data_IF_937110640084
#
_entry.id   IF_937110640084
#
_cell.length_a   1.000
_cell.length_b   1.000
_cell.length_c   1.000
_cell.angle_alpha   90.00
_cell.angle_beta   90.00
_cell.angle_gamma   90.00
#
_symmetry.space_group_name_H-M   'P 1'
#
loop_
_entity.id
_entity.type
_entity.pdbx_description
1 polymer ?
#
# COMPACT_ATOMS: atom_id res chain seq x y z
N UNK A 1 -4.32 -7.73 -53.60
CA UNK A 1 -3.64 -6.84 -52.52
C UNK A 1 -4.83 -6.06 -51.24
N UNK A 2 -5.04 -6.44 -50.54
CA UNK A 2 -6.27 -5.90 -49.16
C UNK A 2 -5.89 -6.51 -47.93
N UNK A 3 -5.27 -7.18 -47.39
CA UNK A 3 -4.80 -7.88 -46.07
C UNK A 3 -4.07 -7.06 -45.35
N UNK A 4 -3.92 -5.92 -45.06
CA UNK A 4 -2.92 -5.75 -43.95
C UNK A 4 -3.56 -4.95 -43.24
N UNK A 5 -4.69 -4.26 -42.91
CA UNK A 5 -5.76 -3.42 -42.19
C UNK A 5 -6.19 -4.07 -40.42
N UNK A 6 -6.35 -5.36 -40.35
CA UNK A 6 -6.83 -5.99 -39.52
C UNK A 6 -5.64 -5.97 -38.33
N UNK A 7 -4.27 -6.29 -37.99
CA UNK A 7 -3.89 -6.69 -36.97
C UNK A 7 -3.42 -5.51 -35.85
N UNK A 8 -3.58 -4.23 -36.54
CA UNK A 8 -3.62 -2.64 -36.04
C UNK A 8 -4.79 -2.75 -34.87
N UNK A 9 -5.72 -2.79 -35.26
CA UNK A 9 -6.92 -2.78 -34.51
C UNK A 9 -6.86 -3.25 -33.11
N UNK A 10 -6.74 -5.00 -33.42
CA UNK A 10 -6.75 -5.75 -32.11
C UNK A 10 -5.59 -4.91 -30.93
N UNK A 11 -4.18 -4.91 -31.46
CA UNK A 11 -3.19 -4.27 -30.42
C UNK A 11 -3.32 -2.81 -29.64
N UNK A 12 -4.47 -2.39 -30.58
CA UNK A 12 -5.03 -0.68 -29.36
C UNK A 12 -6.26 -1.08 -28.85
N UNK A 13 -7.35 -2.36 -29.28
CA UNK A 13 -8.49 -2.52 -28.71
C UNK A 13 -7.73 -3.53 -27.22
N UNK A 14 -7.06 -4.06 -27.57
CA UNK A 14 -6.19 -4.90 -26.08
C UNK A 14 -5.60 -3.67 -25.19
N UNK A 15 -4.64 -2.65 -25.57
CA UNK A 15 -4.18 -1.71 -24.92
C UNK A 15 -5.38 -1.01 -23.95
N UNK A 16 -6.58 -0.83 -24.81
CA UNK A 16 -7.36 -0.14 -24.25
C UNK A 16 -8.23 -0.89 -22.85
N UNK A 17 -8.05 -2.12 -23.67
CA UNK A 17 -9.01 -3.06 -22.19
C UNK A 17 -8.12 -2.96 -21.27
N UNK A 18 -6.57 -3.50 -21.25
CA UNK A 18 -5.85 -3.35 -20.24
C UNK A 18 -6.02 -2.33 -19.36
N UNK A 19 -5.44 -1.14 -19.96
CA UNK A 19 -5.65 0.28 -18.99
C UNK A 19 -7.11 0.68 -18.28
N UNK A 20 -8.68 -0.01 -18.79
CA UNK A 20 -9.43 0.16 -18.06
C UNK A 20 -9.46 -0.79 -17.43
N UNK A 21 -9.32 -2.26 -16.99
CA UNK A 21 -9.07 -3.22 -16.09
C UNK A 21 -8.25 -2.68 -14.85
N UNK A 22 -7.06 -1.99 -15.29
CA UNK A 22 -5.75 -1.42 -14.46
C UNK A 22 -6.43 0.05 -13.39
N UNK A 23 -7.31 0.61 -14.17
CA UNK A 23 -7.73 1.63 -13.58
C UNK A 23 -8.75 1.04 -12.55
N UNK A 24 -9.95 0.31 -13.26
CA UNK A 24 -10.63 -0.56 -12.07
C UNK A 24 -10.37 -1.35 -10.70
N UNK A 25 -8.96 -2.24 -11.00
CA UNK A 25 -8.60 -2.33 -10.12
C UNK A 25 -8.14 -1.36 -8.79
N UNK A 26 -7.45 -0.53 -9.52
CA UNK A 26 -6.85 0.57 -8.57
C UNK A 26 -7.72 1.31 -8.08
N UNK A 27 -9.06 1.76 -8.87
CA UNK A 27 -10.31 2.30 -8.21
C UNK A 27 -10.98 1.33 -6.99
N UNK A 28 -10.98 0.12 -7.09
CA UNK A 28 -11.19 -0.71 -6.09
C UNK A 28 -10.63 -1.12 -5.01
N UNK A 29 -9.24 -0.72 -5.43
CA UNK A 29 -8.32 -1.15 -3.69
C UNK A 29 -8.38 0.24 -3.43
N UNK A 30 -8.95 1.49 -3.73
CA UNK A 30 -9.27 2.82 -3.38
C UNK A 30 -9.83 2.73 -2.29
N UNK A 31 -11.06 2.48 -2.56
CA UNK A 31 -12.01 2.10 -1.99
C UNK A 31 -12.08 1.18 -1.00
N UNK A 32 -11.71 0.23 -1.16
CA UNK A 32 -11.73 -0.72 -0.11
C UNK A 32 -10.29 -0.15 1.07
N UNK A 33 -9.92 0.04 0.38
CA UNK A 33 -8.88 1.11 1.42
C UNK A 33 -9.51 2.29 2.31
N UNK A 34 -10.48 3.12 1.88
CA UNK A 34 -11.28 4.02 2.51
C UNK A 34 -11.91 3.11 3.54
N UNK A 35 -12.94 1.97 3.42
CA UNK A 35 -13.62 1.41 3.75
C UNK A 35 -12.83 0.45 5.24
N UNK A 36 -11.59 -0.24 4.81
CA UNK A 36 -10.93 -0.88 5.63
C UNK A 36 -10.42 0.32 7.09
N UNK A 37 -9.74 1.37 6.38
CA UNK A 37 -9.63 2.39 7.34
C UNK A 37 -10.35 2.88 7.96
N UNK A 38 -11.65 2.87 7.84
CA UNK A 38 -12.58 3.02 9.18
C UNK A 38 -12.54 2.53 10.18
N UNK A 39 -12.54 1.21 9.57
CA UNK A 39 -12.32 -0.46 10.63
C UNK A 39 -11.04 0.07 11.62
N UNK A 40 -9.82 0.52 10.85
CA UNK A 40 -8.79 0.14 11.55
C UNK A 40 -9.11 1.61 12.48
N UNK A 41 -9.41 2.51 11.97
CA UNK A 41 -9.06 3.82 12.74
C UNK A 41 -10.29 3.84 14.06
N UNK A 42 -11.28 3.09 14.37
CA UNK A 42 -12.01 2.27 15.75
C UNK A 42 -11.40 1.84 16.32
N UNK A 43 -10.74 0.41 15.77
CA UNK A 43 -9.99 -0.52 16.33
C UNK A 43 -8.50 -0.09 16.67
N UNK A 44 -8.24 1.09 16.01
CA UNK A 44 -6.88 1.78 16.75
C UNK A 44 -7.30 2.41 18.42
N UNK A 45 -8.38 3.08 18.32
CA UNK A 45 -8.72 4.21 19.20
C UNK A 45 -8.21 3.63 20.79
N UNK A 46 -8.68 2.10 20.72
CA UNK A 46 -8.57 1.88 22.29
C UNK A 46 -7.06 1.85 22.88
N UNK A 47 -6.46 1.19 21.83
CA UNK A 47 -5.21 1.03 22.38
C UNK A 47 -4.55 2.40 22.80
N UNK A 48 -4.88 3.35 21.79
CA UNK A 48 -4.17 4.89 21.74
C UNK A 48 -4.81 5.60 22.96
N UNK A 49 -5.88 5.22 23.29
CA UNK A 49 -6.49 6.23 24.52
C UNK A 49 -6.16 5.29 25.47
N UNK A 50 -5.59 4.52 25.89
CA UNK A 50 -4.89 3.49 27.05
C UNK A 50 -3.78 4.21 27.62
N UNK A 51 -3.15 4.90 26.71
CA UNK A 51 -2.06 5.68 26.82
C UNK A 51 -2.47 7.01 27.47
N UNK A 52 -3.34 7.68 27.35
CA UNK A 52 -4.17 9.03 28.00
C UNK A 52 -5.12 8.28 29.45
N UNK A 53 -5.25 7.47 29.67
CA UNK A 53 -6.37 7.26 30.45
C UNK A 53 -5.55 7.43 31.95
N UNK A 54 -6.42 8.21 32.67
CA UNK A 54 -5.84 8.31 34.34
C UNK A 54 -5.13 6.90 34.87
N UNK A 55 -4.07 7.12 35.69
CA UNK A 55 -3.42 5.66 36.09
C UNK A 55 -4.42 4.54 36.90
N UNK A 56 -4.21 3.36 36.62
CA UNK A 56 -5.16 2.29 37.52
C UNK A 56 -6.48 2.25 36.34
N UNK A 57 -6.57 3.23 35.28
CA UNK A 57 -8.03 3.09 34.53
C UNK A 57 -7.83 2.38 33.40
N UNK A 58 -6.45 2.16 32.43
CA UNK A 58 -6.09 1.97 30.95
C UNK A 58 -7.36 0.47 30.36
N UNK A 59 -7.09 -0.19 31.28
CA UNK A 59 -7.93 -1.61 30.99
C UNK A 59 -9.25 -0.89 30.64
N UNK A 60 -9.78 -0.56 31.78
CA UNK A 60 -11.38 0.11 31.36
C UNK A 60 -11.79 0.97 30.51
N UNK A 61 -10.93 1.89 30.01
CA UNK A 61 -11.00 2.87 28.99
C UNK A 61 -10.74 2.33 27.66
N UNK A 62 -9.55 0.98 27.66
CA UNK A 62 -9.76 0.30 26.61
C UNK A 62 -10.62 -0.41 26.17
N UNK A 63 -11.07 -1.21 27.16
CA UNK A 63 -12.11 -2.03 27.17
C UNK A 63 -13.34 -1.30 26.99
N UNK A 64 -13.53 -0.28 27.29
CA UNK A 64 -15.35 0.79 27.08
C UNK A 64 -15.14 1.69 25.16
N UNK A 65 -14.01 1.54 25.12
CA UNK A 65 -13.64 2.10 23.71
C UNK A 65 -13.92 1.23 23.13
N UNK A 66 -13.48 -0.02 22.91
CA UNK A 66 -13.37 -1.35 21.99
C UNK A 66 -14.65 -1.42 21.96
N UNK A 67 -15.52 -2.11 23.35
CA UNK A 67 -17.33 -2.28 23.26
C UNK A 67 -17.97 -1.04 22.31
N UNK A 68 -17.76 0.18 22.30
CA UNK A 68 -18.44 1.58 21.19
C UNK A 68 -17.93 0.91 19.85
N UNK A 69 -16.12 0.71 19.71
CA UNK A 69 -16.23 -0.61 18.61
C UNK A 69 -16.79 -1.01 17.58
N UNK A 70 -17.59 -2.42 18.85
CA UNK A 70 -17.93 -3.70 18.76
C UNK A 70 -19.48 -3.11 17.98
N UNK A 71 -20.01 -1.99 17.67
CA UNK A 71 -21.09 -0.97 17.79
C UNK A 71 -21.30 -1.17 16.17
N UNK A 72 -20.00 -0.39 15.52
CA UNK A 72 -19.75 0.11 14.26
C UNK A 72 -19.65 -1.11 13.31
N UNK A 73 -18.06 -2.10 14.07
CA UNK A 73 -18.06 -3.27 12.66
C UNK A 73 -18.23 -4.25 13.03
N UNK A 74 -18.89 -4.48 14.55
CA UNK A 74 -19.08 -6.08 14.73
C UNK A 74 -20.29 -6.64 14.49
N UNK A 75 -21.36 -5.95 13.64
CA UNK A 75 -22.42 -6.59 12.94
C UNK A 75 -22.77 -7.48 12.09
N UNK A 76 -23.70 -7.95 12.08
CA UNK A 76 -24.12 -9.29 10.82
C UNK A 76 -23.82 -8.53 9.35
N UNK A 77 -24.18 -7.59 8.86
CA UNK A 77 -24.05 -6.74 7.79
C UNK A 77 -22.23 -5.84 7.62
N UNK A 78 -21.50 -5.10 9.02
CA UNK A 78 -20.67 -4.14 8.88
C UNK A 78 -19.40 -5.01 9.34
N UNK A 79 -19.02 -5.95 9.87
CA UNK A 79 -18.15 -6.99 9.53
C UNK A 79 -18.14 -7.72 8.54
N UNK A 80 -18.32 -8.59 7.68
CA UNK A 80 -18.40 -9.26 6.59
C UNK A 80 -17.92 -7.89 5.38
N UNK A 81 -18.13 -6.78 6.02
CA UNK A 81 -18.59 -5.69 4.45
C UNK A 81 -16.93 -4.52 4.80
N UNK A 82 -16.82 -4.02 6.34
CA UNK A 82 -15.53 -3.46 6.17
C UNK A 82 -14.37 -4.22 6.68
N UNK A 83 -14.60 -5.24 7.24
CA UNK A 83 -13.57 -6.13 8.11
C UNK A 83 -12.85 -6.41 6.98
N UNK A 84 -13.81 -8.05 6.80
CA UNK A 84 -13.19 -9.01 5.74
C UNK A 84 -13.06 -8.71 4.12
N UNK A 85 -14.32 -7.78 3.47
CA UNK A 85 -14.69 -7.80 2.55
C UNK A 85 -13.75 -6.35 1.95
N UNK A 86 -13.71 -5.41 2.77
CA UNK A 86 -12.32 -4.17 2.09
C UNK A 86 -10.98 -5.33 2.44
N UNK A 87 -10.67 -5.69 3.59
CA UNK A 87 -9.24 -6.48 3.49
C UNK A 87 -9.55 -7.26 2.36
N UNK A 88 -9.95 -8.19 1.62
CA UNK A 88 -9.73 -9.09 0.64
C UNK A 88 -10.19 -8.16 -0.47
N UNK A 89 -11.10 -7.42 -0.85
CA UNK A 89 -10.97 -6.26 -2.31
C UNK A 89 -9.46 -5.34 -2.14
N UNK A 90 -9.14 -5.19 -1.20
CA UNK A 90 -7.48 -4.62 -0.85
C UNK A 90 -6.74 -5.61 -1.84
N UNK A 91 -6.75 -6.81 -0.78
CA UNK A 91 -5.37 -7.32 -0.81
C UNK A 91 -5.18 -8.28 -2.36
N UNK A 92 -6.37 -8.47 -2.84
CA UNK A 92 -6.79 -8.92 -4.26
C UNK A 92 -6.73 -7.97 -5.04
N UNK A 93 -6.91 -7.13 -5.72
CA UNK A 93 -6.76 -6.22 -6.27
C UNK A 93 -5.36 -5.72 -6.82
N UNK A 94 -4.64 -5.28 -5.56
CA UNK A 94 -3.43 -5.46 -5.56
C UNK A 94 -2.55 -6.33 -5.90
N UNK A 95 -2.78 -7.67 -5.51
CA UNK A 95 -1.80 -8.69 -6.31
C UNK A 95 -2.54 -8.70 -7.86
N UNK A 96 -3.98 -8.81 -8.09
CA UNK A 96 -4.12 -8.94 -9.66
C UNK A 96 -3.46 -7.62 -10.30
N UNK A 97 -3.57 -6.83 -9.88
CA UNK A 97 -2.96 -5.25 -10.73
C UNK A 97 -1.14 -5.37 -10.92
N UNK A 98 -0.62 -6.30 -10.10
CA UNK A 98 1.09 -6.67 -10.18
C UNK A 98 0.79 -7.65 -11.01
N UNK A 99 0.11 -8.67 -10.92
CA UNK A 99 0.03 -9.93 -11.69
C UNK A 99 -0.37 -9.54 -13.60
N UNK A 100 -0.93 -8.41 -13.60
CA UNK A 100 -1.24 -7.82 -14.89
C UNK A 100 0.07 -7.41 -15.19
N UNK A 101 0.44 -6.82 -14.58
CA UNK A 101 2.01 -5.81 -14.74
C UNK A 101 3.01 -6.64 -15.46
N UNK A 102 3.03 -8.08 -13.98
CA UNK A 102 4.51 -8.53 -14.84
C UNK A 102 4.24 -9.56 -15.90
N UNK A 103 3.04 -10.11 -15.84
CA UNK A 103 2.52 -11.80 -16.62
C UNK A 103 1.97 -10.76 -17.85
N UNK A 104 1.58 -9.87 -18.10
CA UNK A 104 1.18 -9.17 -19.27
C UNK A 104 1.82 -8.43 -20.13
N UNK A 105 2.82 -8.66 -21.17
CA UNK A 105 3.96 -8.40 -22.18
C UNK A 105 3.08 -7.53 -23.38
N UNK A 106 3.58 -6.34 -23.64
CA UNK A 106 2.73 -5.91 -24.85
C UNK A 106 3.23 -6.57 -25.75
N UNK A 107 2.66 -6.96 -26.89
CA UNK A 107 3.14 -7.99 -28.06
C UNK A 107 4.22 -6.34 -28.18
N UNK A 108 5.12 -7.31 -28.55
CA UNK A 108 5.89 -6.26 -29.56
C UNK A 108 5.79 -5.98 -30.71
N UNK A 109 5.78 -4.28 -31.05
CA UNK A 109 5.19 -3.99 -32.06
C UNK A 109 6.26 -4.78 -33.16
N UNK A 110 5.92 -5.51 -34.05
CA UNK A 110 7.12 -6.09 -35.21
C UNK A 110 6.81 -4.47 -35.82
N UNK A 111 8.14 -4.13 -35.95
CA UNK A 111 8.69 -2.79 -36.43
C UNK A 111 8.27 -3.56 -38.00
N UNK A 112 6.67 -3.32 -38.51
CA UNK A 112 7.04 -3.17 -39.98
C UNK A 112 7.41 -2.39 -40.31
N UNK A 113 8.72 -2.60 -40.79
CA UNK A 113 9.66 -1.78 -41.77
C UNK A 113 9.35 -2.48 -42.72
N UNK A 114 8.05 -1.23 -43.35
CA UNK A 114 7.81 -1.09 -44.90
C UNK A 114 9.41 -0.39 -45.48
N UNK A 115 9.97 -1.68 -45.72
CA UNK A 115 10.21 -1.83 -47.06
C UNK A 115 9.54 -1.13 -48.00
N UNK A 116 8.77 -0.31 -48.14
CA UNK A 116 8.38 0.28 -49.40
C UNK A 116 9.33 1.10 -50.17
N UNK A 117 10.37 -0.33 -50.94
CA UNK A 117 10.89 0.02 -51.83
C UNK A 117 10.23 0.53 -53.16
N UNK A 118 9.93 1.10 -53.09
CA UNK A 118 9.67 1.96 -54.44
C UNK A 118 10.47 3.33 -54.96
N UNK A 119 11.71 3.23 -55.60
CA UNK A 119 12.31 3.81 -56.82
C UNK A 119 12.72 5.47 -56.41
N UNK A 120 13.88 5.15 -56.18
CA UNK A 120 14.87 6.58 -56.35
C UNK A 120 16.06 5.82 -56.63
N UNK A 121 16.19 5.32 -57.98
CA UNK A 121 17.72 5.12 -58.45
C UNK A 121 18.43 6.77 -58.39
N UNK A 122 19.44 6.90 -58.05
CA UNK A 122 20.33 8.58 -57.68
C UNK A 122 21.79 8.30 -57.20
N UNK A 123 22.85 8.19 -58.00
CA UNK A 123 24.00 7.46 -57.72
C UNK A 123 24.79 7.89 -56.55
N UNK A 124 25.55 7.38 -55.91
CA UNK A 124 27.05 7.03 -55.63
C UNK A 124 27.19 8.49 -54.29
N UNK A 125 28.71 7.65 -53.54
CA UNK A 125 29.35 8.28 -52.78
C UNK A 125 29.42 8.85 -51.50
N UNK A 126 30.82 8.17 -50.64
CA UNK A 126 30.57 8.92 -49.26
C UNK A 126 30.05 7.49 -48.31
N UNK A 127 31.05 6.93 -47.79
CA UNK A 127 32.00 6.99 -46.93
C UNK A 127 30.70 6.10 -45.63
N UNK A 128 31.03 4.46 -45.65
CA UNK A 128 31.02 3.26 -44.79
C UNK A 128 31.69 3.90 -43.21
N UNK A 129 30.32 3.92 -42.38
CA UNK A 129 30.33 3.40 -41.07
C UNK A 129 29.61 3.64 -39.94
N UNK A 130 28.66 3.38 -40.17
CA UNK A 130 27.82 2.95 -38.88
C UNK A 130 26.69 1.69 -38.55
N UNK A 131 27.41 0.78 -38.64
CA UNK A 131 27.04 -0.55 -37.93
C UNK A 131 25.92 -0.03 -37.51
N UNK A 132 24.47 -0.04 -37.91
CA UNK A 132 23.20 0.00 -37.09
C UNK A 132 23.12 -1.39 -36.43
N UNK A 133 23.91 -0.93 -34.72
CA UNK A 133 23.50 -1.62 -33.79
C UNK A 133 21.99 -2.07 -33.80
N UNK A 134 21.37 -3.14 -34.64
CA UNK A 134 19.74 -3.69 -34.74
C UNK A 134 19.50 -4.34 -33.38
N UNK A 135 19.63 -3.48 -32.29
CA UNK A 135 19.74 -3.84 -30.76
C UNK A 135 18.61 -5.10 -31.07
N UNK A 136 18.76 -6.44 -30.75
CA UNK A 136 18.14 -7.11 -30.27
C UNK A 136 17.48 -7.52 -28.78
N UNK A 137 16.37 -6.77 -29.06
CA UNK A 137 15.80 -6.16 -27.43
C UNK A 137 15.35 -8.00 -26.64
N UNK A 138 16.64 -8.51 -25.79
CA UNK A 138 16.60 -9.53 -25.68
C UNK A 138 15.30 -9.34 -24.20
N UNK A 139 14.56 -10.56 -24.92
CA UNK A 139 13.29 -11.10 -24.00
C UNK A 139 13.86 -10.95 -22.74
N UNK A 140 13.46 -10.01 -21.79
CA UNK A 140 13.50 -10.23 -20.09
C UNK A 140 12.55 -11.42 -19.96
N UNK A 141 13.65 -12.57 -19.10
CA UNK A 141 13.22 -13.30 -18.08
C UNK A 141 12.75 -13.34 -17.18
N UNK A 142 11.02 -14.07 -16.70
CA UNK A 142 10.62 -13.54 -16.00
C UNK A 142 10.77 -12.99 -14.63
N UNK A 143 12.33 -13.64 -14.24
CA UNK A 143 12.71 -13.31 -12.87
C UNK A 143 13.29 -12.29 -12.69
N UNK A 144 14.00 -11.44 -14.33
CA UNK A 144 14.07 -9.88 -14.25
C UNK A 144 13.27 -8.93 -14.24
N UNK A 145 11.66 -9.64 -14.87
CA UNK A 145 10.60 -8.68 -14.27
C UNK A 145 10.24 -8.92 -13.05
N UNK A 146 10.56 -9.66 -12.80
CA UNK A 146 9.77 -9.89 -10.62
C UNK A 146 11.05 -8.92 -10.51
N UNK A 147 12.43 -9.11 -10.37
CA UNK A 147 12.93 -8.12 -10.09
C UNK A 147 13.04 -7.20 -10.06
N UNK A 148 12.11 -6.37 -11.66
CA UNK A 148 12.31 -5.26 -11.68
C UNK A 148 10.83 -4.50 -11.43
N UNK A 149 10.21 -5.12 -10.72
CA UNK A 149 9.13 -4.97 -10.12
C UNK A 149 9.45 -3.49 -9.22
N UNK A 150 9.30 -2.14 -9.53
CA UNK A 150 9.64 -1.03 -8.33
C UNK A 150 8.94 -1.99 -6.70
N UNK A 151 10.01 -1.96 -6.08
CA UNK A 151 10.09 -2.54 -4.37
C UNK A 151 9.53 -0.76 -3.96
N UNK A 152 8.19 -0.50 -4.44
CA UNK A 152 7.56 0.68 -3.45
C UNK A 152 7.56 0.22 -2.32
N UNK A 153 7.76 0.82 -1.09
CA UNK A 153 8.27 0.92 0.38
C UNK A 153 6.98 0.24 0.74
N UNK A 154 5.90 1.45 0.11
CA UNK A 154 4.49 0.35 0.23
C UNK A 154 4.35 -0.81 -0.08
N UNK A 155 4.63 -1.48 -1.36
CA UNK A 155 4.71 -2.92 -1.45
C UNK A 155 4.83 -3.97 -0.31
N UNK A 156 6.10 -3.43 0.04
CA UNK A 156 6.90 -4.22 0.46
C UNK A 156 6.52 -4.54 2.22
N UNK A 157 5.78 -3.42 2.58
CA UNK A 157 5.28 -3.01 4.09
C UNK A 157 4.12 -3.79 3.43
N UNK A 158 2.83 -4.05 2.92
CA UNK A 158 1.62 -4.72 2.75
C UNK A 158 2.35 -5.66 2.32
N UNK A 159 3.03 -6.79 2.11
CA UNK A 159 3.35 -7.64 1.78
C UNK A 159 4.10 -8.47 3.06
N UNK A 160 4.53 -7.90 3.78
CA UNK A 160 5.01 -8.22 5.05
C UNK A 160 3.67 -8.02 6.33
N UNK A 161 3.00 -7.15 6.01
CA UNK A 161 1.93 -6.56 6.97
C UNK A 161 0.96 -8.10 6.95
N UNK A 162 0.49 -8.80 5.75
CA UNK A 162 -0.45 -9.86 5.79
C UNK A 162 -0.40 -10.87 6.46
N UNK A 163 0.96 -11.60 6.47
CA UNK A 163 1.16 -13.09 7.34
C UNK A 163 0.27 -12.09 8.96
N UNK A 164 1.20 -11.11 9.94
CA UNK A 164 1.13 -10.47 10.87
C UNK A 164 -0.67 -10.34 11.33
N UNK A 165 -1.49 -9.87 9.89
CA UNK A 165 -2.55 -9.22 9.72
C UNK A 165 -3.71 -10.44 10.06
N UNK A 166 -3.37 -11.64 9.04
CA UNK A 166 -4.10 -12.91 9.22
C UNK A 166 -4.13 -13.55 10.39
N UNK A 167 -2.46 -13.68 11.02
CA UNK A 167 -2.40 -13.89 12.63
C UNK A 167 -2.85 -13.51 13.32
N UNK A 168 -3.15 -12.11 13.98
CA UNK A 168 -3.87 -11.54 14.74
C UNK A 168 -5.25 -11.35 14.68
N UNK A 169 -5.91 -11.42 12.97
CA UNK A 169 -7.41 -12.23 12.91
C UNK A 169 -8.13 -13.69 13.26
N UNK A 170 -7.13 -14.32 13.26
CA UNK A 170 -7.06 -15.70 13.77
C UNK A 170 -6.49 -16.21 15.14
N UNK A 171 -5.85 -15.54 15.55
CA UNK A 171 -5.84 -15.19 17.42
C UNK A 171 -6.55 -14.72 17.91
N UNK A 172 -7.40 -13.37 17.73
CA UNK A 172 -8.23 -12.53 18.23
C UNK A 172 -9.47 -12.76 17.76
N UNK A 173 -9.90 -13.59 16.48
CA UNK A 173 -11.25 -13.76 16.26
C UNK A 173 -11.59 -15.19 15.77
N UNK A 174 -10.63 -15.40 15.09
CA UNK A 174 -11.61 -16.69 14.61
C UNK A 174 -11.62 -18.60 15.10
N UNK A 175 -10.14 -18.06 16.28
CA UNK A 175 -10.15 -19.11 17.20
C UNK A 175 -10.91 -19.08 18.28
N UNK A 176 -10.90 -18.00 19.12
CA UNK A 176 -12.01 -17.78 20.67
C UNK A 176 -13.36 -18.21 19.88
N UNK A 177 -14.05 -17.88 18.37
CA UNK A 177 -15.41 -18.38 17.76
C UNK A 177 -15.99 -19.83 17.80
N UNK A 178 -14.17 -20.12 17.89
CA UNK A 178 -14.40 -22.35 18.52
C UNK A 178 -15.63 -22.65 18.92
N UNK A 179 -16.66 -23.21 18.73
CA UNK A 179 -17.65 -24.32 20.12
C UNK A 179 -16.76 -25.44 20.53
N UNK A 180 -15.31 -25.58 20.16
CA UNK A 180 -14.78 -26.96 20.76
C UNK A 180 -14.69 -26.76 21.97
N UNK A 181 -14.47 -27.64 23.60
CA UNK A 181 -13.91 -27.52 24.41
C UNK A 181 -12.47 -27.55 24.93
N UNK A 182 -12.23 -26.68 25.42
CA UNK A 182 -12.44 -26.04 26.79
C UNK A 182 -12.91 -24.56 25.83
N UNK A 183 -12.82 -23.75 25.30
CA UNK A 183 -13.14 -22.55 24.14
C UNK A 183 -14.73 -22.20 24.31
N UNK A 184 -15.39 -23.22 24.35
CA UNK A 184 -16.55 -23.21 24.14
C UNK A 184 -17.39 -21.72 23.69
N UNK A 185 -17.08 -21.22 22.72
CA UNK A 185 -17.56 -20.26 22.21
C UNK A 185 -17.09 -18.72 22.94
N UNK A 186 -16.11 -18.36 22.91
CA UNK A 186 -15.95 -16.75 23.87
C UNK A 186 -16.81 -16.27 22.93
N UNK A 187 -18.02 -15.58 24.04
CA UNK A 187 -18.76 -14.61 23.77
C UNK A 187 -17.94 -12.97 23.39
N UNK A 188 -18.23 -11.96 22.75
CA UNK A 188 -17.53 -11.15 22.19
C UNK A 188 -17.15 -10.30 23.53
N UNK A 189 -18.42 -10.48 24.31
CA UNK A 189 -18.17 -10.06 25.75
C UNK A 189 -16.90 -10.56 26.83
N UNK A 190 -16.50 -11.51 26.31
CA UNK A 190 -15.77 -12.29 27.16
C UNK A 190 -14.22 -12.10 26.45
N UNK A 191 -14.32 -11.55 25.63
CA UNK A 191 -12.76 -11.38 24.36
C UNK A 191 -12.78 -9.73 24.30
N UNK A 192 -12.11 -9.34 25.77
CA UNK A 192 -11.80 -8.05 26.02
C UNK A 192 -10.10 -7.98 26.28
N UNK A 193 -9.19 -6.89 26.85
CA UNK A 193 -8.37 -6.55 26.61
C UNK A 193 -7.38 -7.45 27.97
N UNK A 194 -8.13 -8.05 28.50
CA UNK A 194 -7.64 -9.32 29.51
C UNK A 194 -6.97 -10.18 28.47
N UNK A 195 -7.46 -10.54 27.57
CA UNK A 195 -7.42 -11.39 26.36
C UNK A 195 -6.05 -11.38 26.05
N UNK A 196 -5.82 -10.26 25.51
CA UNK A 196 -4.67 -9.75 24.94
C UNK A 196 -4.23 -9.56 25.68
N UNK A 197 -3.64 -9.00 27.22
CA UNK A 197 -3.09 -9.04 28.41
C UNK A 197 -2.56 -10.39 28.61
N UNK A 198 -3.42 -11.05 28.72
CA UNK A 198 -2.88 -12.99 28.71
C UNK A 198 -1.51 -13.29 27.67
N UNK A 199 -1.67 -12.95 26.88
CA UNK A 199 -0.87 -13.31 25.74
C UNK A 199 0.46 -12.55 25.81
N UNK A 200 0.55 -11.74 26.69
CA UNK A 200 1.59 -10.85 27.41
C UNK A 200 2.17 -11.41 28.88
N UNK A 201 1.49 -12.07 29.62
CA UNK A 201 1.92 -12.72 30.72
C UNK A 201 3.69 -13.54 30.87
N UNK A 202 3.66 -12.95 31.94
CA UNK A 202 5.10 -12.64 32.32
C UNK A 202 5.38 -14.37 32.77
N UNK A 203 4.05 -15.14 33.37
CA UNK A 203 4.61 -16.52 33.64
C UNK A 203 5.59 -17.07 32.39
N UNK A 204 5.26 -16.75 31.11
CA UNK A 204 6.00 -17.37 30.11
C UNK A 204 6.86 -16.91 29.37
N UNK A 205 7.80 -16.55 29.62
CA UNK A 205 8.92 -15.31 28.96
C UNK A 205 8.81 -15.85 27.51
N UNK A 206 9.22 -16.63 26.47
CA UNK A 206 9.17 -16.46 25.08
C UNK A 206 7.74 -16.50 24.76
N UNK A 207 6.47 -16.58 25.30
CA UNK A 207 5.49 -15.88 25.19
C UNK A 207 4.72 -14.85 24.91
N UNK A 208 5.55 -14.34 26.10
CA UNK A 208 5.97 -12.40 26.22
C UNK A 208 6.11 -11.87 25.27
N UNK A 209 7.60 -12.69 24.89
CA UNK A 209 8.80 -11.90 23.95
C UNK A 209 7.86 -12.38 22.68
N UNK A 210 7.37 -13.28 22.02
CA UNK A 210 6.44 -13.55 20.71
C UNK A 210 5.25 -12.83 20.70
N UNK A 211 4.59 -12.42 21.33
CA UNK A 211 3.70 -11.51 21.54
C UNK A 211 3.82 -10.14 21.49
N UNK A 212 4.83 -9.47 22.36
CA UNK A 212 5.67 -7.89 22.20
C UNK A 212 6.36 -7.93 20.66
N UNK A 213 6.60 -8.55 20.19
CA UNK A 213 7.22 -9.05 18.60
C UNK A 213 6.42 -9.18 17.82
N UNK A 214 5.61 -9.74 17.73
CA UNK A 214 4.27 -9.76 17.07
C UNK A 214 3.43 -8.39 16.76
N UNK A 215 2.65 -7.96 17.57
CA UNK A 215 2.11 -6.76 18.03
C UNK A 215 2.48 -5.41 17.34
N UNK A 216 4.53 -5.53 18.08
CA UNK A 216 5.35 -4.19 17.65
C UNK A 216 5.06 -4.41 15.82
N UNK A 217 5.27 -5.36 15.51
CA UNK A 217 5.52 -5.30 13.90
C UNK A 217 3.98 -4.88 13.46
N UNK A 218 3.08 -5.64 13.92
CA UNK A 218 1.72 -5.30 13.50
C UNK A 218 1.22 -3.94 13.12
N UNK A 219 1.62 -3.12 14.99
CA UNK A 219 1.33 -1.49 14.39
C UNK A 219 2.27 -1.31 13.82
N UNK A 220 3.69 -1.41 13.91
CA UNK A 220 4.42 -0.55 13.13
C UNK A 220 4.37 -0.96 11.48
N UNK A 221 4.14 -1.94 11.37
CA UNK A 221 3.71 -2.04 9.47
C UNK A 221 2.64 -1.52 9.28
N UNK A 222 1.61 -1.68 9.96
CA UNK A 222 0.24 -1.07 9.29
C UNK A 222 -0.29 0.33 9.64
N UNK A 223 0.30 1.00 10.56
CA UNK A 223 0.71 2.55 10.65
C UNK A 223 1.82 3.11 9.55
N UNK A 224 3.14 2.65 9.42
CA UNK A 224 3.83 2.61 8.00
C UNK A 224 3.12 2.17 6.79
N UNK A 225 2.37 1.26 6.63
CA UNK A 225 1.68 0.98 5.23
C UNK A 225 0.62 2.22 5.20
N UNK A 226 -0.29 2.50 5.96
CA UNK A 226 -1.18 3.49 6.22
C UNK A 226 -0.55 4.78 5.54
N UNK A 227 0.58 5.48 6.57
CA UNK A 227 1.19 6.81 6.05
C UNK A 227 1.41 6.65 4.70
N UNK A 228 2.37 5.98 4.10
CA UNK A 228 2.62 5.90 3.24
C UNK A 228 1.54 5.81 2.18
N UNK A 229 0.50 4.51 1.92
CA UNK A 229 -0.38 4.89 1.09
C UNK A 229 -1.13 6.43 0.94
N UNK A 230 -1.23 6.77 2.06
CA UNK A 230 -2.10 8.27 2.39
C UNK A 230 -1.24 9.18 1.62
N UNK A 231 -0.06 9.17 1.96
CA UNK A 231 0.57 10.03 0.90
C UNK A 231 0.59 10.16 -0.82
N UNK A 232 0.73 8.59 -0.88
CA UNK A 232 0.66 8.40 -2.28
C UNK A 232 -0.98 9.31 -2.84
N UNK A 233 -2.01 8.55 -2.51
CA UNK A 233 -3.05 9.25 -2.78
C UNK A 233 -3.46 10.76 -2.81
N UNK A 234 -2.60 11.45 -1.70
CA UNK A 234 -2.39 12.98 -1.46
C UNK A 234 -1.71 13.27 -2.87
N UNK A 235 -0.71 12.73 -3.11
CA UNK A 235 0.16 13.56 -4.03
C UNK A 235 -0.67 13.08 -5.80
N UNK A 236 -1.47 12.08 -5.68
CA UNK A 236 -2.43 11.55 -6.73
C UNK A 236 -3.52 12.87 -7.14
N UNK A 237 -4.54 13.31 -5.81
CA UNK A 237 -4.80 14.42 -6.07
C UNK A 237 -4.37 15.59 -6.40
N UNK A 238 -3.54 15.82 -6.12
CA UNK A 238 -2.73 17.51 -5.85
C UNK A 238 -2.16 17.28 -7.27
N UNK A 239 -1.97 16.29 -8.39
CA UNK A 239 -1.68 15.93 -10.00
C UNK A 239 -3.22 16.01 -10.50
N UNK A 240 -4.01 15.64 -10.13
CA UNK A 240 -5.27 16.04 -10.88
C UNK A 240 -5.98 17.08 -10.84
N UNK A 241 -5.17 18.31 -10.03
CA UNK A 241 -5.90 19.21 -10.19
C UNK A 241 -5.31 20.26 -11.30
N UNK A 242 -3.61 20.08 -11.12
CA UNK A 242 -2.71 20.53 -12.02
C UNK A 242 -3.20 20.73 -13.74
N UNK A 243 -3.79 19.64 -13.91
CA UNK A 243 -3.69 19.04 -15.10
C UNK A 243 -5.33 19.47 -15.38
N UNK A 244 -6.04 19.62 -14.99
CA UNK A 244 -7.09 20.45 -14.68
C UNK A 244 -7.05 22.04 -14.77
N UNK A 245 -6.03 22.79 -14.29
CA UNK A 245 -5.73 24.30 -14.73
C UNK A 245 -5.09 24.67 -15.83
N UNK A 246 -3.97 23.63 -16.36
CA UNK A 246 -3.35 23.96 -17.41
C UNK A 246 -4.45 23.86 -18.56
N UNK A 247 -5.24 23.10 -18.74
CA UNK A 247 -6.34 22.83 -19.86
C UNK A 247 -7.45 23.68 -19.92
N UNK A 248 -7.43 24.38 -18.57
CA UNK A 248 -8.50 25.85 -18.43
C UNK A 248 -7.68 27.38 -19.10
N UNK A 249 -6.50 27.34 -18.82
CA UNK A 249 -5.46 28.44 -19.39
C UNK A 249 -6.31 29.18 -21.11
N UNK A 250 -6.66 30.20 -20.79
CA UNK A 250 -7.07 30.77 -22.27
C UNK A 250 -6.23 30.86 -23.20
N UNK A 251 -7.06 30.08 -24.59
CA UNK A 251 -6.10 30.51 -25.83
C UNK A 251 -6.29 32.04 -25.88
N UNK A 252 -5.86 32.67 -25.28
CA UNK A 252 -5.64 34.11 -25.35
C UNK A 252 -4.88 34.67 -26.78
N UNK A 253 -5.97 35.12 -27.68
CA UNK A 253 -5.69 35.37 -28.94
C UNK A 253 -4.17 35.95 -29.25
N UNK A 254 -3.98 35.23 -30.11
CA UNK A 254 -3.07 34.98 -31.12
C UNK A 254 -3.62 36.23 -32.65
N UNK A 255 -2.98 37.72 -32.18
CA UNK A 255 -3.36 39.01 -33.15
C UNK A 255 -2.09 39.85 -32.28
N UNK A 256 -1.14 39.61 -32.80
CA UNK A 256 0.11 41.01 -32.75
C UNK A 256 1.44 40.72 -33.48
N UNK A 257 1.77 41.41 -34.66
CA UNK A 257 2.75 40.65 -35.27
C UNK A 257 3.79 41.50 -34.97
N UNK A 258 4.78 41.26 -35.52
CA UNK A 258 6.42 41.50 -35.64
C UNK A 258 6.86 42.65 -34.71
N UNK A 259 8.37 42.78 -34.42
CA UNK A 259 8.77 43.40 -34.57
C UNK A 259 10.55 42.74 -33.15
N UNK A 260 11.39 42.29 -33.15
CA UNK A 260 12.53 42.91 -32.60
C UNK A 260 13.48 41.52 -32.49
N UNK A 261 13.81 41.01 -33.73
CA UNK A 261 15.37 39.89 -33.92
C UNK A 261 16.68 40.70 -34.13
N UNK A 262 16.90 40.75 -32.59
CA UNK A 262 18.43 40.88 -31.75
C UNK A 262 18.75 41.13 -30.71
N UNK A 263 19.25 39.45 -30.67
CA UNK A 263 19.78 39.36 -28.84
C UNK A 263 20.01 37.93 -28.75
N UNK A 264 20.73 36.96 -29.43
CA UNK A 264 20.46 35.62 -28.94
C UNK A 264 21.48 35.01 -29.48
N UNK A 265 22.81 35.82 -28.85
CA UNK A 265 24.03 34.74 -28.38
C UNK A 265 25.04 34.69 -27.27
N UNK A 266 24.38 34.85 -26.56
CA UNK A 266 25.30 34.53 -24.97
C UNK A 266 24.93 34.41 -23.63
N UNK A 267 23.55 33.79 -23.97
CA UNK A 267 22.86 33.67 -23.02
C UNK A 267 22.75 31.80 -22.47
N UNK A 268 23.21 30.64 -23.25
CA UNK A 268 23.27 29.22 -23.06
C UNK A 268 23.66 28.62 -21.87
N UNK A 269 24.92 29.20 -21.15
CA UNK A 269 25.59 28.69 -19.99
C UNK A 269 25.05 29.09 -18.58
N UNK A 270 24.16 30.05 -18.50
CA UNK A 270 23.25 30.71 -17.64
C UNK A 270 22.12 29.95 -16.93
N UNK A 271 21.94 29.71 -18.08
CA UNK A 271 20.41 28.65 -18.07
C UNK A 271 20.18 26.93 -18.00
N UNK A 272 21.46 25.98 -17.92
CA UNK A 272 21.99 24.94 -17.37
C UNK A 272 21.92 24.86 -15.89
N UNK A 273 22.80 25.81 -15.18
CA UNK A 273 23.18 25.97 -14.04
C UNK A 273 21.61 26.28 -13.34
N UNK A 274 20.88 27.04 -13.69
CA UNK A 274 19.74 27.11 -13.05
C UNK A 274 18.98 25.64 -13.21
N UNK A 275 18.88 25.33 -14.23
CA UNK A 275 18.08 24.23 -14.62
C UNK A 275 18.76 22.70 -13.50
N UNK A 276 19.66 22.36 -13.22
CA UNK A 276 20.44 21.54 -12.14
C UNK A 276 20.05 21.83 -10.74
N UNK A 277 20.26 22.98 -10.37
CA UNK A 277 19.78 23.20 -8.71
C UNK A 277 18.44 23.96 -8.76
N UNK A 278 17.66 23.60 -9.98
CA UNK A 278 16.49 23.67 -9.48
C UNK A 278 16.05 22.00 -9.56
N UNK A 279 16.65 21.23 -10.29
CA UNK A 279 16.45 19.32 -10.02
C UNK A 279 16.89 19.01 -8.53
N UNK A 280 17.79 19.90 -8.08
CA UNK A 280 18.60 19.03 -6.33
C UNK A 280 17.28 19.57 -5.62
N UNK A 281 16.94 21.46 -5.93
CA UNK A 281 15.75 21.45 -4.89
C UNK A 281 15.01 20.72 -4.64
N UNK A 282 14.89 20.59 -5.94
CA UNK A 282 12.82 19.36 -6.10
C UNK A 282 13.59 18.25 -5.36
N UNK A 283 14.47 17.85 -5.44
CA UNK A 283 14.97 16.64 -4.68
C UNK A 283 14.75 16.87 -3.38
N UNK A 284 15.70 17.66 -2.76
CA UNK A 284 15.88 17.36 -1.32
C UNK A 284 14.32 17.90 -0.77
N UNK A 285 13.38 19.15 -1.64
CA UNK A 285 11.84 18.81 -1.22
C UNK A 285 11.43 17.66 -0.91
N UNK A 286 11.59 16.91 -1.53
CA UNK A 286 10.27 15.68 -1.98
C UNK A 286 11.24 14.89 -0.59
N UNK A 287 12.72 14.62 -0.37
CA UNK A 287 13.17 13.84 0.65
C UNK A 287 12.57 14.62 2.02
N UNK A 288 12.70 15.83 2.24
CA UNK A 288 12.11 16.40 3.34
C UNK A 288 10.85 15.81 3.90
N UNK A 289 9.82 15.92 2.91
CA UNK A 289 8.69 15.83 2.65
C UNK A 289 8.68 14.08 3.04
N UNK A 290 9.30 13.16 2.60
CA UNK A 290 9.27 12.12 2.93
C UNK A 290 9.53 11.77 3.92
N UNK A 291 10.74 12.56 5.32
CA UNK A 291 11.19 12.34 6.15
C UNK A 291 10.47 12.26 7.03
N UNK A 292 8.95 13.42 6.70
CA UNK A 292 8.15 13.71 7.52
C UNK A 292 6.91 12.72 7.69
N UNK A 293 6.59 12.07 6.89
CA UNK A 293 5.51 11.14 6.91
C UNK A 293 6.44 9.66 7.85
N UNK A 294 7.65 9.36 7.45
CA UNK A 294 8.40 8.30 8.27
C UNK A 294 8.24 8.96 10.02
N UNK A 295 9.16 10.33 10.20
CA UNK A 295 8.50 10.67 11.51
C UNK A 295 7.09 9.97 12.04
N UNK A 296 6.01 10.91 11.35
CA UNK A 296 5.11 10.89 11.74
C UNK A 296 4.54 9.36 12.03
N UNK A 297 5.24 8.41 11.34
CA UNK A 297 4.27 6.79 11.46
C UNK A 297 5.53 6.31 12.60
N UNK A 298 6.63 6.54 13.03
CA UNK A 298 7.07 6.39 14.35
C UNK A 298 6.64 6.69 15.03
N UNK A 299 5.97 7.86 15.46
CA UNK A 299 5.59 8.60 16.44
C UNK A 299 4.57 7.96 16.86
N UNK A 300 3.52 8.40 16.01
CA UNK A 300 2.21 6.94 16.07
C UNK A 300 2.32 6.11 16.66
N UNK A 301 3.11 5.12 16.24
CA UNK A 301 3.81 3.71 16.25
C UNK A 301 4.10 3.55 18.06
N UNK A 302 4.88 4.66 18.04
CA UNK A 302 5.27 4.74 19.67
C UNK A 302 3.95 4.78 20.64
N UNK A 303 3.44 6.14 20.44
CA UNK A 303 2.24 5.94 20.87
C UNK A 303 1.17 4.82 20.91
N UNK A 304 0.92 4.05 19.51
CA UNK A 304 0.16 2.64 20.01
C UNK A 304 0.81 1.91 21.01
N UNK A 305 1.77 1.60 20.84
CA UNK A 305 2.87 0.68 21.48
C UNK A 305 2.72 0.79 22.81
N UNK A 306 3.06 2.51 23.19
CA UNK A 306 2.79 2.85 24.91
C UNK A 306 1.68 2.47 25.12
N UNK A 307 0.68 2.71 24.65
CA UNK A 307 -0.87 2.50 25.22
C UNK A 307 -0.80 1.16 25.22
N UNK A 308 -0.62 0.59 24.59
CA UNK A 308 -0.51 -1.32 24.78
C UNK A 308 0.25 -1.67 25.92
N UNK A 309 1.41 -1.24 25.70
CA UNK A 309 2.14 -1.63 27.19
C UNK A 309 2.02 -1.15 28.56
N UNK A 310 1.31 0.01 28.57
CA UNK A 310 0.38 0.96 29.64
C UNK A 310 -0.87 -0.56 30.25
N UNK A 311 -1.59 -0.55 29.38
CA UNK A 311 -3.05 -1.70 29.06
C UNK A 311 -2.08 -2.79 29.70
N UNK A 312 -1.32 -3.41 29.09
CA UNK A 312 -1.30 -4.59 29.95
C UNK A 312 -0.04 -4.83 31.45
N UNK A 313 0.28 -3.62 31.68
CA UNK A 313 0.79 -3.59 33.01
C UNK A 313 -0.37 -3.18 34.05
N UNK A 314 -1.25 -2.71 33.65
CA UNK A 314 -2.95 -2.26 34.41
C UNK A 314 -3.55 -2.96 34.42
N UNK A 315 -3.34 -3.84 33.59
CA UNK A 315 -4.91 -5.20 33.21
C UNK A 315 -4.43 -6.21 34.65
N UNK A 316 -5.42 -6.49 35.64
CA UNK A 316 -5.94 -7.15 36.46
C UNK A 316 -5.87 -8.74 36.13
N UNK A 317 -5.37 -9.68 37.25
CA UNK A 317 -5.34 -10.82 36.73
C UNK A 317 -6.65 -11.50 36.60
N UNK A 318 -6.67 -12.43 35.22
CA UNK A 318 -7.47 -12.84 34.48
C UNK A 318 -8.17 -14.23 35.34
N UNK A 319 -9.42 -14.25 36.05
CA UNK A 319 -10.07 -15.01 36.88
C UNK A 319 -9.42 -16.86 36.09
N UNK A 320 -9.01 -17.36 37.24
CA UNK A 320 -8.50 -18.65 36.47
C UNK A 320 -9.53 -19.71 35.97
N UNK A 321 -10.90 -19.51 35.63
CA UNK A 321 -11.55 -20.24 34.66
C UNK A 321 -11.74 -19.32 33.44
N UNK A 322 -11.63 -18.54 32.95
CA UNK A 322 -11.16 -17.88 32.07
C UNK A 322 -9.90 -18.06 31.49
N UNK A 323 -8.87 -18.12 32.38
CA UNK A 323 -7.23 -18.36 32.37
C UNK A 323 -7.24 -19.43 31.26
N UNK A 324 -7.86 -20.62 31.51
CA UNK A 324 -7.91 -21.75 31.48
C UNK A 324 -8.15 -21.72 29.84
N UNK A 325 -9.56 -20.82 29.27
CA UNK A 325 -9.85 -21.13 28.19
C UNK A 325 -8.86 -20.13 27.04
N UNK A 326 -8.45 -19.11 27.75
CA UNK A 326 -7.56 -18.30 26.97
C UNK A 326 -6.39 -19.15 26.36
N UNK A 327 -5.84 -19.95 27.83
CA UNK A 327 -4.68 -20.51 27.15
C UNK A 327 -5.00 -22.18 26.07
N UNK A 328 -6.24 -22.26 25.82
CA UNK A 328 -6.42 -22.80 25.34
C UNK A 328 -6.64 -22.38 23.45
N UNK A 329 -7.11 -20.83 23.58
CA UNK A 329 -6.69 -20.18 22.13
C UNK A 329 -5.51 -20.13 21.96
N UNK A 330 -4.37 -19.83 22.83
CA UNK A 330 -2.89 -19.71 22.56
C UNK A 330 -2.41 -20.77 22.19
N UNK A 331 -2.79 -22.10 22.40
CA UNK A 331 -1.95 -23.12 22.56
C UNK A 331 -2.67 -23.58 21.18
N UNK A 332 -3.44 -23.41 21.05
CA UNK A 332 -4.13 -23.90 19.27
C UNK A 332 -3.54 -22.82 17.97
N UNK A 333 -2.92 -22.17 18.57
CA UNK A 333 -2.21 -20.93 16.85
C UNK A 333 -0.56 -21.04 17.62
N UNK A 334 -0.11 -21.53 16.33
CA UNK A 334 1.30 -20.99 15.95
C UNK A 334 2.00 -19.79 16.00
N UNK A 335 3.20 -19.21 16.61
CA UNK A 335 3.84 -20.13 17.42
C UNK A 335 3.55 -20.53 18.94
N UNK A 336 2.93 -20.28 19.50
CA UNK A 336 2.57 -20.18 21.13
C UNK A 336 1.95 -21.72 21.04
N UNK A 337 1.41 -22.42 20.34
CA UNK A 337 1.46 -24.17 20.75
C UNK A 337 2.37 -24.72 21.24
N UNK A 338 3.76 -24.16 20.79
CA UNK A 338 5.17 -24.51 20.79
C UNK A 338 5.79 -24.06 22.37
N UNK A 339 5.26 -23.18 22.70
CA UNK A 339 6.10 -22.16 24.24
C UNK A 339 4.87 -22.75 25.08
#
# INVERSE_FOLDING_TARGET
MSASTSSSSSAAASRKRRSQVLRSLSQAQQVSALAFGSFLTVHIAAPALALLAPPGSSHDVATGTMLLGRVWYQNPASEPALVWGALTVHLLSGLARKAIIVLWEPPLAEDDDGDAALGKSGEASGSSTTSTERRKRKRRTLAQRVAALPSDWQTISGALLVPFTLHHAYLNRVVPARSSYPITNLSPSELDYTYVAHGFSHTLIPRAIVSTAAYTALIGLSVFHTCKGLQKMVRWRSLASKTQENSKAPAADELGPSSSVSSALSDSGSSEISKADSVIQRRLLRQRRNRQWDAAAGITTALICGGLLRLVRETDSTPAFLAKRYEACYTLVWPYSRI
#
